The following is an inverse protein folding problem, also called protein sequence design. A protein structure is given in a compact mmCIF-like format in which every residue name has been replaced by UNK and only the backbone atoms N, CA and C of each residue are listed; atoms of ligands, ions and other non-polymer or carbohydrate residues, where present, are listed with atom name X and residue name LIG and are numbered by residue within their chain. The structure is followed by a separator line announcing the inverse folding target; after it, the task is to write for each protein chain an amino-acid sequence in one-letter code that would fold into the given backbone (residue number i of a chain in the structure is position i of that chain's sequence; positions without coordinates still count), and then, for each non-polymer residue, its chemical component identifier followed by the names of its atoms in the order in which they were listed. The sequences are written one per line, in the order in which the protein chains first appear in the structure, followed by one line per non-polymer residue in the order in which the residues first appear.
data_IF_960780832270
#
_entry.id   IF_960780832270
#
_cell.length_a   1.000
_cell.length_b   1.000
_cell.length_c   1.000
_cell.angle_alpha   90.00
_cell.angle_beta   90.00
_cell.angle_gamma   90.00
#
_symmetry.space_group_name_H-M   'P 1'
#
loop_
_entity.id
_entity.type
_entity.pdbx_description
1 polymer ?
#
# COMPACT_ATOMS: atom_id res chain seq x y z
N UNK A 1 -26.79 33.42 55.37
CA UNK A 1 -26.44 34.23 54.21
C UNK A 1 -25.13 33.96 54.33
N UNK A 2 -24.72 32.07 53.22
CA UNK A 2 -24.29 32.77 52.03
C UNK A 2 -23.33 32.68 51.89
N UNK A 3 -21.88 32.63 50.88
CA UNK A 3 -21.46 31.08 50.85
C UNK A 3 -20.20 31.17 50.72
N UNK A 4 -19.97 29.66 50.80
CA UNK A 4 -17.95 29.51 50.68
C UNK A 4 -18.19 29.22 49.02
N UNK A 5 -17.42 29.24 47.86
CA UNK A 5 -17.33 29.06 46.93
C UNK A 5 -16.25 28.12 46.88
N UNK A 6 -16.21 26.63 47.33
CA UNK A 6 -14.74 25.83 47.16
C UNK A 6 -14.92 25.15 45.41
N UNK A 7 -13.90 25.87 45.05
CA UNK A 7 -13.24 25.54 43.94
C UNK A 7 -13.40 23.68 43.20
N UNK A 8 -14.23 23.64 42.34
CA UNK A 8 -14.36 22.54 41.51
C UNK A 8 -13.20 21.91 41.21
N UNK A 9 -12.78 20.97 41.67
CA UNK A 9 -11.66 20.03 41.72
C UNK A 9 -11.70 19.62 40.12
N UNK A 10 -11.52 20.06 38.85
CA UNK A 10 -11.41 19.55 37.94
C UNK A 10 -10.78 18.14 37.89
N UNK A 11 -11.46 17.36 37.55
CA UNK A 11 -11.42 15.55 37.45
C UNK A 11 -9.98 15.32 36.14
N UNK A 12 -9.11 15.49 36.31
CA UNK A 12 -8.02 15.39 34.93
C UNK A 12 -7.81 13.99 34.73
N UNK A 13 -8.44 12.98 34.84
CA UNK A 13 -8.64 11.37 34.75
C UNK A 13 -9.73 11.23 33.63
N UNK A 14 -11.06 12.52 33.52
CA UNK A 14 -12.23 12.42 32.43
C UNK A 14 -11.80 12.96 31.00
N UNK A 15 -9.95 13.54 31.13
CA UNK A 15 -9.40 13.75 29.91
C UNK A 15 -8.43 13.15 29.45
N UNK A 16 -8.71 11.69 29.43
CA UNK A 16 -7.86 10.67 28.96
C UNK A 16 -8.35 10.83 27.10
N UNK A 17 -7.56 11.77 26.25
CA UNK A 17 -7.48 11.65 24.98
C UNK A 17 -7.27 9.94 24.78
N UNK A 18 -8.01 9.60 24.07
CA UNK A 18 -7.83 8.09 23.53
C UNK A 18 -6.40 8.35 23.22
N UNK A 19 -5.93 6.98 23.76
CA UNK A 19 -4.46 6.92 23.88
C UNK A 19 -3.72 7.18 22.48
N UNK A 20 -2.95 7.66 21.99
CA UNK A 20 -2.51 7.32 20.20
C UNK A 20 -2.11 5.40 20.64
N UNK A 21 -2.66 4.86 19.61
CA UNK A 21 -2.51 3.79 19.66
C UNK A 21 -1.01 3.65 19.72
N UNK A 22 -0.03 2.79 20.53
CA UNK A 22 1.05 2.60 20.27
C UNK A 22 1.67 1.97 18.82
N UNK A 23 2.49 3.29 18.58
CA UNK A 23 2.72 2.19 17.32
C UNK A 23 4.44 1.28 17.21
N UNK A 24 3.62 0.47 17.01
CA UNK A 24 4.68 -0.68 17.09
C UNK A 24 6.04 -0.44 16.56
N UNK A 25 6.85 -1.06 15.99
CA UNK A 25 7.94 -0.57 14.78
C UNK A 25 7.57 -0.62 13.43
N UNK A 26 6.95 0.33 13.13
CA UNK A 26 6.16 1.08 11.93
C UNK A 26 7.70 0.54 10.58
N UNK A 27 7.18 0.70 9.56
CA UNK A 27 8.31 0.86 8.87
C UNK A 27 8.08 2.39 7.64
N UNK A 28 9.30 2.92 7.56
CA UNK A 28 9.27 4.61 6.84
C UNK A 28 10.31 4.17 5.90
N UNK A 29 9.93 4.14 4.83
CA UNK A 29 11.08 4.27 2.93
C UNK A 29 12.10 5.19 3.53
N UNK A 30 11.85 6.47 4.00
CA UNK A 30 12.94 7.17 4.39
C UNK A 30 13.97 6.99 4.97
N UNK A 31 13.90 6.36 5.88
CA UNK A 31 15.20 5.84 7.40
C UNK A 31 15.14 4.59 6.90
N UNK A 32 14.35 3.50 6.42
CA UNK A 32 14.48 2.06 6.89
C UNK A 32 15.32 1.48 5.54
N UNK A 33 15.11 2.20 4.23
CA UNK A 33 15.81 2.04 3.17
C UNK A 33 16.78 2.98 2.71
N UNK A 34 18.03 1.94 2.65
CA UNK A 34 19.55 2.54 2.90
C UNK A 34 20.20 3.34 1.48
N UNK A 35 20.39 4.09 1.18
CA UNK A 35 21.39 4.80 -0.23
C UNK A 35 21.77 3.78 -1.05
N UNK A 36 22.29 2.60 -0.26
CA UNK A 36 22.57 1.43 -0.93
C UNK A 36 21.59 0.30 -1.52
N UNK A 37 20.45 0.22 -1.03
CA UNK A 37 19.73 -0.76 -0.95
C UNK A 37 18.68 -0.21 -2.29
N UNK A 38 18.41 1.59 -1.85
CA UNK A 38 17.85 2.13 -3.23
C UNK A 38 18.75 2.14 -4.40
N UNK A 39 19.84 2.25 -4.33
CA UNK A 39 21.09 1.89 -5.95
C UNK A 39 20.52 0.89 -5.98
N UNK A 40 20.49 -0.34 -5.06
CA UNK A 40 20.45 -1.83 -5.77
C UNK A 40 18.79 -2.24 -6.72
N UNK A 41 17.96 -1.41 -5.85
CA UNK A 41 16.84 -1.10 -6.86
C UNK A 41 17.17 -0.72 -8.02
N UNK A 42 17.61 0.35 -8.35
CA UNK A 42 17.66 1.48 -9.16
C UNK A 42 18.45 0.63 -10.47
N UNK A 43 19.73 -0.41 -10.01
CA UNK A 43 19.90 -0.46 -11.20
C UNK A 43 19.80 -2.02 -11.65
N UNK A 44 18.67 -3.09 -10.74
CA UNK A 44 18.02 -4.08 -11.13
C UNK A 44 17.22 -3.85 -12.12
N UNK A 45 16.27 -2.28 -11.75
CA UNK A 45 15.25 -1.50 -12.58
C UNK A 45 15.66 -1.49 -13.96
N UNK A 46 17.26 -0.68 -13.84
CA UNK A 46 18.43 -0.33 -15.37
C UNK A 46 18.03 -2.01 -16.03
N UNK A 47 18.66 -3.01 -15.29
CA UNK A 47 18.60 -4.31 -15.74
C UNK A 47 17.36 -5.17 -16.35
N UNK A 48 16.16 -4.88 -15.82
CA UNK A 48 14.79 -5.33 -16.23
C UNK A 48 14.48 -4.31 -17.76
N UNK A 49 14.96 -2.71 -17.82
CA UNK A 49 14.73 -2.19 -19.13
C UNK A 49 15.41 -2.24 -19.78
N UNK A 50 16.87 -3.35 -19.62
CA UNK A 50 17.70 -3.65 -20.65
C UNK A 50 17.27 -5.20 -21.41
N UNK A 51 16.41 -6.12 -20.57
CA UNK A 51 16.00 -7.30 -21.19
C UNK A 51 15.30 -7.58 -21.42
N UNK A 52 14.96 -8.15 -22.91
CA UNK A 52 14.43 -8.33 -23.30
C UNK A 52 13.67 -10.29 -23.61
N UNK A 53 13.26 -10.18 -21.67
CA UNK A 53 12.85 -11.71 -21.46
C UNK A 53 11.55 -11.35 -21.16
N UNK A 54 10.57 -12.08 -21.83
CA UNK A 54 8.96 -12.04 -21.92
C UNK A 54 8.28 -11.70 -21.08
N UNK A 55 8.64 -12.23 -20.17
CA UNK A 55 8.02 -12.14 -18.67
C UNK A 55 8.86 -10.63 -17.46
N UNK A 56 9.30 -9.53 -18.44
CA UNK A 56 9.52 -8.69 -17.66
C UNK A 56 9.16 -7.44 -16.60
N UNK A 57 9.71 -7.83 -15.67
CA UNK A 57 8.84 -7.29 -14.35
C UNK A 57 9.24 -5.82 -13.99
N UNK A 58 10.27 -5.27 -15.09
CA UNK A 58 9.76 -3.68 -15.31
C UNK A 58 9.01 -2.67 -14.48
N UNK A 59 8.00 -2.73 -15.37
CA UNK A 59 6.52 -2.18 -14.92
C UNK A 59 6.19 -2.13 -13.52
N UNK A 60 6.22 -3.66 -12.77
CA UNK A 60 6.07 -3.69 -11.81
C UNK A 60 6.88 -3.42 -10.89
N UNK A 61 8.42 -3.41 -10.82
CA UNK A 61 9.36 -2.79 -9.97
C UNK A 61 9.11 -1.29 -9.82
N UNK A 62 9.29 -0.90 -11.07
CA UNK A 62 8.80 0.96 -10.96
C UNK A 62 7.64 1.40 -10.35
N UNK A 63 6.56 0.48 -10.28
CA UNK A 63 5.15 0.75 -9.73
C UNK A 63 5.74 0.83 -7.95
N UNK A 64 6.49 -0.54 -7.32
CA UNK A 64 6.63 -0.42 -6.18
C UNK A 64 7.78 0.74 -5.95
N UNK A 65 8.60 0.91 -6.28
CA UNK A 65 9.81 1.90 -6.28
C UNK A 65 8.92 3.08 -6.09
N UNK A 66 8.00 3.96 -7.20
CA UNK A 66 7.43 5.04 -6.88
C UNK A 66 6.41 4.76 -6.11
N UNK A 67 5.50 3.81 -5.10
CA UNK A 67 5.03 3.40 -3.96
C UNK A 67 5.88 3.91 -3.03
N UNK A 68 6.99 3.85 -3.01
CA UNK A 68 8.10 3.61 -1.65
C UNK A 68 8.64 5.45 -1.82
N UNK A 69 8.85 5.67 -2.74
CA UNK A 69 9.67 7.62 -2.83
C UNK A 69 9.61 7.83 -4.14
N UNK A 70 8.20 8.20 -4.20
CA UNK A 70 7.92 8.42 -5.85
C UNK A 70 9.19 10.09 -5.87
N UNK A 71 9.30 10.88 -5.15
CA UNK A 71 10.06 12.18 -5.08
C UNK A 71 11.40 11.57 -5.80
N UNK A 72 12.09 10.38 -5.50
CA UNK A 72 13.52 9.84 -6.25
C UNK A 72 13.33 9.72 -7.43
N UNK A 73 12.13 9.40 -8.08
CA UNK A 73 11.99 9.00 -9.60
C UNK A 73 11.57 10.28 -10.61
N UNK A 74 12.32 10.56 -11.85
CA UNK A 74 12.01 11.56 -12.71
C UNK A 74 10.47 10.72 -13.84
N UNK A 75 9.93 10.33 -13.45
CA UNK A 75 8.59 10.14 -14.01
C UNK A 75 8.25 10.60 -15.26
N UNK A 76 8.56 11.85 -15.44
CA UNK A 76 8.52 12.49 -17.00
C UNK A 76 9.83 12.05 -17.69
N UNK A 77 10.89 12.12 -17.38
CA UNK A 77 11.75 11.22 -18.16
C UNK A 77 11.60 9.94 -18.63
N UNK A 78 11.30 9.36 -17.97
CA UNK A 78 10.32 7.73 -17.92
C UNK A 78 9.35 7.60 -19.32
N UNK A 79 8.47 8.37 -18.49
CA UNK A 79 7.16 8.92 -19.74
C UNK A 79 7.97 9.27 -21.11
N UNK A 80 9.19 9.58 -21.50
CA UNK A 80 9.74 10.29 -22.78
C UNK A 80 10.41 9.00 -23.42
N UNK A 81 10.78 7.92 -22.56
CA UNK A 81 12.11 6.75 -22.67
C UNK A 81 10.88 5.64 -23.81
N UNK A 82 10.90 5.87 -24.91
CA UNK A 82 10.30 4.93 -25.96
C UNK A 82 10.19 3.33 -25.42
N UNK A 83 11.43 2.50 -24.46
CA UNK A 83 11.65 1.85 -24.28
C UNK A 83 11.27 1.45 -23.26
N UNK A 84 11.09 2.42 -22.08
CA UNK A 84 10.88 2.10 -20.75
C UNK A 84 8.79 2.18 -21.17
N UNK A 85 8.50 2.63 -21.59
CA UNK A 85 7.04 3.06 -22.12
C UNK A 85 6.59 1.96 -23.13
N UNK A 86 7.77 1.52 -23.77
CA UNK A 86 6.77 0.26 -24.35
C UNK A 86 6.94 -1.33 -23.12
N UNK A 87 7.85 -1.12 -22.40
CA UNK A 87 7.69 -1.69 -21.21
C UNK A 87 6.60 -1.49 -20.25
N UNK A 88 5.85 -0.56 -20.36
CA UNK A 88 5.11 -0.27 -19.61
C UNK A 88 3.21 -0.62 -20.04
N UNK A 89 3.20 -0.29 -21.14
CA UNK A 89 2.01 -0.66 -22.46
C UNK A 89 1.85 -1.63 -23.07
N UNK A 90 3.28 -2.94 -23.37
CA UNK A 90 2.81 -3.96 -23.77
C UNK A 90 1.94 -4.80 -23.20
N UNK A 91 2.38 -5.22 -21.83
CA UNK A 91 1.73 -6.24 -20.97
C UNK A 91 0.27 -5.67 -21.18
N UNK A 92 -0.11 -4.50 -20.77
CA UNK A 92 -1.77 -4.28 -20.56
C UNK A 92 -2.22 -4.59 -21.83
N UNK A 93 -1.27 -4.23 -22.72
CA UNK A 93 -2.50 -4.32 -24.35
C UNK A 93 -2.17 -5.74 -24.74
N UNK A 94 -1.28 -6.50 -24.69
CA UNK A 94 -1.63 -7.94 -24.93
C UNK A 94 -2.22 -8.76 -23.99
N UNK A 95 -2.32 -9.00 -22.76
CA UNK A 95 -3.03 -9.08 -21.79
C UNK A 95 -4.54 -8.98 -22.31
N UNK A 96 -4.69 -7.55 -22.55
CA UNK A 96 -6.12 -7.54 -22.99
C UNK A 96 -6.58 -7.72 -24.18
N UNK A 97 -6.06 -7.94 -25.19
CA UNK A 97 -6.41 -8.68 -26.55
C UNK A 97 -6.47 -10.30 -26.62
N UNK A 98 -5.68 -10.98 -25.76
CA UNK A 98 -6.25 -12.12 -25.03
C UNK A 98 -6.99 -12.64 -24.19
N UNK A 99 -7.36 -11.99 -23.44
CA UNK A 99 -8.58 -11.77 -22.19
C UNK A 99 -8.13 -12.97 -21.11
N UNK A 100 -6.87 -12.26 -20.88
CA UNK A 100 -6.23 -12.45 -19.73
C UNK A 100 -5.68 -11.44 -18.41
N UNK A 101 -7.26 -11.70 -18.10
CA UNK A 101 -7.51 -10.72 -17.45
C UNK A 101 -6.83 -10.98 -16.09
N UNK A 102 -5.98 -11.82 -15.69
CA UNK A 102 -5.63 -11.93 -14.28
C UNK A 102 -4.40 -11.19 -14.26
N UNK A 103 -3.67 -10.89 -15.65
CA UNK A 103 -2.37 -9.91 -15.65
C UNK A 103 -1.71 -8.58 -16.72
N UNK A 104 -3.66 -8.70 -16.77
CA UNK A 104 -4.19 -6.84 -17.59
C UNK A 104 -4.32 -6.42 -16.16
N UNK A 105 -5.45 -6.57 -15.05
CA UNK A 105 -5.46 -5.94 -14.47
C UNK A 105 -4.60 -5.40 -13.45
N UNK A 106 -3.80 -6.24 -12.74
CA UNK A 106 -2.24 -5.45 -11.91
C UNK A 106 -1.63 -4.59 -13.19
N UNK A 107 -1.44 -5.20 -14.48
CA UNK A 107 -0.63 -3.97 -15.35
C UNK A 107 -1.21 -2.57 -15.63
N UNK A 108 -2.60 -2.98 -16.16
CA UNK A 108 -3.51 -1.55 -16.25
C UNK A 108 -3.75 -0.57 -14.96
N UNK A 109 -3.32 -0.96 -13.64
CA UNK A 109 -2.92 -0.15 -12.65
C UNK A 109 -1.94 0.33 -12.56
N UNK A 110 -0.53 0.00 -12.31
CA UNK A 110 0.50 0.28 -12.65
C UNK A 110 0.82 1.40 -14.13
N UNK A 111 -0.07 1.13 -14.95
CA UNK A 111 0.00 2.00 -16.27
C UNK A 111 -0.65 3.36 -15.46
N UNK A 112 -1.63 3.14 -14.95
CA UNK A 112 -2.63 4.70 -14.69
C UNK A 112 -2.38 5.28 -13.26
N UNK A 113 -1.67 4.66 -12.54
CA UNK A 113 -0.93 5.20 -11.26
C UNK A 113 0.37 5.82 -11.54
N UNK A 114 1.62 5.06 -12.57
CA UNK A 114 2.08 6.08 -12.60
C UNK A 114 2.17 7.14 -14.19
N UNK A 115 0.99 6.99 -14.50
CA UNK A 115 0.94 7.85 -15.94
C UNK A 115 -0.76 8.18 -15.94
N UNK A 116 -1.30 8.52 -15.00
CA UNK A 116 -2.57 8.91 -14.97
C UNK A 116 -3.05 9.34 -16.52
N UNK A 117 -2.64 10.54 -16.84
CA UNK A 117 -2.30 11.39 -18.18
C UNK A 117 -2.18 10.90 -19.52
N UNK A 118 -1.55 9.16 -19.34
CA UNK A 118 -1.32 9.12 -20.59
C UNK A 118 -2.57 8.70 -21.46
N UNK A 119 -2.22 9.13 -23.06
CA UNK A 119 -3.31 8.64 -23.92
C UNK A 119 -3.65 7.17 -24.04
N UNK A 120 -2.22 6.38 -23.41
CA UNK A 120 -2.40 4.87 -24.06
C UNK A 120 -3.09 4.52 -22.76
N UNK A 121 -4.01 4.74 -21.61
CA UNK A 121 -4.83 3.92 -20.84
C UNK A 121 -6.52 4.48 -21.77
N UNK A 122 -6.25 5.12 -22.71
CA UNK A 122 -7.81 4.56 -22.91
C UNK A 122 -7.25 3.71 -23.89
N UNK A 123 -6.06 3.50 -25.06
CA UNK A 123 -5.95 2.58 -25.62
C UNK A 123 -5.73 1.54 -25.26
N UNK A 124 -5.54 0.79 -24.49
CA UNK A 124 -4.75 -0.34 -23.27
C UNK A 124 -6.69 -0.60 -22.80
N UNK A 125 -7.61 0.30 -22.69
CA UNK A 125 -9.03 0.14 -22.73
C UNK A 125 -8.99 -0.02 -20.92
N UNK A 126 -8.46 0.74 -20.32
CA UNK A 126 -8.19 0.86 -18.80
C UNK A 126 -9.60 1.52 -18.26
N UNK A 127 -10.16 2.90 -19.08
CA UNK A 127 -11.66 3.56 -19.29
C UNK A 127 -12.62 2.51 -19.02
N UNK A 128 -12.59 1.60 -19.58
CA UNK A 128 -13.90 0.45 -19.97
C UNK A 128 -13.99 -0.79 -18.83
N UNK A 129 -15.15 -0.72 -18.64
CA UNK A 129 -15.49 -1.84 -17.42
C UNK A 129 -15.76 -2.81 -17.65
N UNK A 130 -16.20 -2.89 -18.81
CA UNK A 130 -16.68 -3.99 -19.63
C UNK A 130 -17.05 -5.07 -19.47
N UNK A 131 -16.39 -6.50 -19.41
CA UNK A 131 -16.31 -7.48 -19.06
C UNK A 131 -15.79 -7.93 -17.55
N UNK A 132 -14.99 -6.91 -17.38
CA UNK A 132 -14.14 -6.78 -15.65
C UNK A 132 -15.10 -6.71 -14.73
N UNK A 133 -16.99 -6.00 -15.35
CA UNK A 133 -17.86 -5.98 -14.27
C UNK A 133 -18.37 -7.73 -13.77
N UNK A 134 -18.13 -8.83 -14.20
CA UNK A 134 -18.71 -9.82 -14.11
C UNK A 134 -17.54 -10.76 -13.69
N UNK A 135 -16.24 -9.99 -13.40
CA UNK A 135 -15.56 -10.91 -12.80
C UNK A 135 -15.03 -10.20 -11.59
N UNK A 136 -15.31 -8.99 -11.20
CA UNK A 136 -15.14 -8.29 -10.22
C UNK A 136 -16.42 -9.16 -9.45
N UNK A 137 -17.51 -9.13 -9.75
CA UNK A 137 -18.76 -9.72 -8.84
C UNK A 137 -18.54 -11.33 -8.55
N UNK A 138 -17.99 -12.37 -9.70
CA UNK A 138 -17.34 -13.61 -9.79
C UNK A 138 -16.48 -13.36 -7.98
N UNK A 139 -15.20 -12.81 -8.22
CA UNK A 139 -14.02 -12.17 -7.30
C UNK A 139 -14.72 -12.30 -5.83
N UNK A 140 -15.57 -11.54 -5.67
CA UNK A 140 -16.40 -10.92 -4.40
C UNK A 140 -17.21 -12.05 -4.13
N UNK A 141 -17.82 -12.66 -4.47
CA UNK A 141 -18.67 -14.07 -4.30
C UNK A 141 -17.40 -15.45 -3.67
N UNK A 142 -16.29 -15.64 -4.63
CA UNK A 142 -15.56 -16.09 -4.53
C UNK A 142 -14.88 -16.33 -2.89
N UNK A 143 -14.42 -14.70 -2.75
CA UNK A 143 -14.19 -14.38 -1.04
C UNK A 143 -15.01 -15.22 -0.10
N UNK A 144 -16.58 -14.59 -0.63
CA UNK A 144 -17.68 -15.27 0.32
C UNK A 144 -17.57 -16.28 1.04
N UNK A 145 -17.47 -17.41 0.07
CA UNK A 145 -17.24 -19.04 0.12
C UNK A 145 -15.93 -18.95 0.42
N UNK A 146 -14.73 -18.86 0.84
CA UNK A 146 -13.89 -19.28 1.35
C UNK A 146 -13.17 -19.90 2.57
N UNK A 147 -13.82 -20.64 3.02
CA UNK A 147 -13.38 -21.29 4.18
C UNK A 147 -11.79 -20.93 4.58
N UNK A 148 -12.08 -20.36 6.59
CA UNK A 148 -11.09 -19.41 6.92
C UNK A 148 -9.49 -20.54 6.67
N UNK A 149 -8.42 -19.89 6.76
CA UNK A 149 -7.28 -20.47 6.81
C UNK A 149 -6.39 -20.73 5.48
N UNK A 150 -7.48 -19.85 4.49
CA UNK A 150 -6.34 -20.33 3.10
C UNK A 150 -5.73 -19.20 2.26
N UNK A 151 -4.76 -18.94 1.73
CA UNK A 151 -3.94 -18.00 1.36
C UNK A 151 -4.11 -17.53 0.44
N UNK A 152 -5.33 -17.74 -0.66
CA UNK A 152 -6.08 -17.50 -2.02
C UNK A 152 -6.71 -16.16 -1.95
N UNK A 153 -6.89 -15.09 -1.19
CA UNK A 153 -7.62 -13.81 -0.52
C UNK A 153 -6.65 -12.95 -0.76
N UNK A 154 -5.22 -13.11 -1.17
CA UNK A 154 -4.32 -12.08 -1.24
C UNK A 154 -4.57 -11.56 -2.71
N UNK A 155 -4.57 -12.74 -3.84
CA UNK A 155 -4.56 -12.32 -5.37
C UNK A 155 -5.93 -11.87 -5.82
N UNK A 156 -7.00 -11.95 -5.00
CA UNK A 156 -8.33 -11.78 -5.18
C UNK A 156 -8.88 -10.29 -4.81
N UNK A 157 -7.93 -9.92 -3.86
CA UNK A 157 -8.05 -8.95 -2.88
C UNK A 157 -7.12 -7.74 -3.93
N UNK A 158 -6.31 -8.11 -4.39
CA UNK A 158 -5.41 -7.66 -5.80
C UNK A 158 -6.59 -6.78 -6.77
N UNK A 159 -7.11 -7.88 -7.10
CA UNK A 159 -8.25 -7.33 -8.04
C UNK A 159 -9.29 -6.81 -7.43
N UNK A 160 -9.73 -6.55 -6.16
CA UNK A 160 -10.41 -5.70 -6.05
C UNK A 160 -9.81 -4.29 -5.34
N UNK A 161 -8.93 -3.92 -5.77
CA UNK A 161 -7.73 -2.67 -5.08
C UNK A 161 -7.71 -2.37 -6.00
N UNK A 162 -7.49 -3.10 -7.50
CA UNK A 162 -7.72 -2.41 -8.81
C UNK A 162 -9.08 -1.93 -9.36
N UNK A 163 -10.20 -2.74 -8.62
CA UNK A 163 -11.46 -2.12 -9.13
C UNK A 163 -11.85 -0.59 -8.08
N UNK A 164 -11.13 -0.81 -7.03
CA UNK A 164 -11.30 0.57 -6.18
C UNK A 164 -10.01 1.81 -7.36
N UNK A 165 -8.85 1.52 -7.89
CA UNK A 165 -8.55 2.04 -8.57
C UNK A 165 -8.88 2.65 -9.81
N UNK A 166 -9.03 1.74 -10.91
CA UNK A 166 -9.71 1.73 -12.11
C UNK A 166 -10.81 2.04 -12.53
N UNK A 167 -12.17 1.76 -11.52
CA UNK A 167 -13.31 1.86 -11.53
C UNK A 167 -13.95 2.20 -10.16
N UNK A 168 -13.89 3.36 -9.86
CA UNK A 168 -13.80 4.39 -8.53
C UNK A 168 -15.61 4.46 -8.21
N UNK A 169 -16.29 4.29 -9.06
CA UNK A 169 -18.11 4.72 -9.35
C UNK A 169 -18.12 3.22 -9.01
N UNK A 170 -17.94 2.17 -9.90
CA UNK A 170 -18.07 0.79 -9.49
C UNK A 170 -18.11 -0.13 -8.07
N UNK A 171 -17.03 0.30 -7.70
CA UNK A 171 -16.30 -0.07 -6.56
C UNK A 171 -16.80 0.73 -5.24
N UNK A 172 -17.62 1.70 -5.68
CA UNK A 172 -18.40 2.37 -4.30
C UNK A 172 -19.84 1.77 -4.06
N UNK A 173 -20.36 1.69 -5.55
CA UNK A 173 -22.01 1.40 -5.25
C UNK A 173 -21.74 -0.48 -4.99
N UNK A 174 -20.88 -1.09 -5.56
CA UNK A 174 -20.73 -2.82 -5.56
C UNK A 174 -19.82 -3.39 -4.49
N UNK A 175 -19.24 -2.67 -4.18
CA UNK A 175 -17.83 -3.26 -3.28
C UNK A 175 -17.91 -2.91 -1.91
N UNK A 176 -17.84 -1.22 -1.88
CA UNK A 176 -17.27 -0.85 -0.46
C UNK A 176 -18.72 -0.68 0.12
N UNK A 177 -19.69 -0.55 -0.58
CA UNK A 177 -21.38 -1.14 0.58
C UNK A 177 -21.27 -2.22 1.46
N UNK A 178 -20.54 -3.39 0.50
CA UNK A 178 -20.50 -4.43 1.33
C UNK A 178 -20.13 -5.24 2.05
N UNK A 179 -20.63 -5.03 3.49
CA UNK A 179 -20.69 -5.25 4.56
C UNK A 179 -20.58 -6.87 4.84
N UNK A 180 -20.84 -7.81 4.46
CA UNK A 180 -20.59 -9.16 4.75
C UNK A 180 -19.38 -9.50 3.55
N UNK A 181 -18.53 -8.58 2.73
CA UNK A 181 -17.71 -9.30 2.27
C UNK A 181 -16.33 -8.06 3.61
N UNK A 182 -16.47 -7.32 3.84
CA UNK A 182 -15.96 -6.50 4.78
C UNK A 182 -15.05 -7.75 5.77
N UNK A 183 -16.13 -7.70 6.45
CA UNK A 183 -16.44 -8.77 7.40
C UNK A 183 -15.94 -10.50 7.13
N UNK A 184 -16.35 -10.65 5.93
CA UNK A 184 -15.28 -11.90 5.79
C UNK A 184 -13.95 -11.76 5.72
N UNK A 185 -13.42 -10.69 4.78
CA UNK A 185 -12.03 -10.42 4.81
C UNK A 185 -11.02 -10.33 5.96
N UNK A 186 -11.81 -9.42 7.06
CA UNK A 186 -11.53 -9.18 8.34
C UNK A 186 -10.89 -10.83 9.33
N UNK A 187 -12.33 -11.86 9.07
CA UNK A 187 -12.01 -13.11 8.93
C UNK A 187 -11.00 -13.71 8.55
N UNK A 188 -10.67 -13.62 7.22
CA UNK A 188 -10.01 -14.46 6.65
C UNK A 188 -8.66 -14.17 6.74
N UNK A 189 -8.10 -12.56 7.09
CA UNK A 189 -6.91 -12.35 7.58
C UNK A 189 -6.33 -12.77 9.35
N UNK A 190 -7.58 -12.58 10.07
CA UNK A 190 -7.67 -12.92 11.19
C UNK A 190 -7.30 -14.26 11.54
N UNK A 191 -7.58 -15.52 10.61
CA UNK A 191 -7.44 -16.80 10.35
C UNK A 191 -6.85 -17.53 9.70
N UNK A 192 -5.72 -16.52 9.27
CA UNK A 192 -5.08 -16.70 8.04
C UNK A 192 -3.83 -17.88 8.57
N UNK A 193 -3.59 -18.95 7.92
CA UNK A 193 -2.70 -19.88 8.29
C UNK A 193 -1.40 -19.78 7.11
N UNK A 194 -0.97 -18.74 6.65
CA UNK A 194 -0.14 -18.05 5.95
C UNK A 194 1.29 -18.04 6.44
N UNK A 195 2.09 -17.74 5.75
CA UNK A 195 3.25 -16.83 6.45
C UNK A 195 3.34 -15.35 6.52
N UNK A 196 4.11 -14.89 6.74
CA UNK A 196 4.28 -13.39 6.98
C UNK A 196 3.88 -12.76 6.17
N UNK A 197 4.32 -12.98 4.34
CA UNK A 197 4.14 -12.07 3.34
C UNK A 197 2.67 -12.22 3.12
N UNK A 198 2.25 -13.52 3.37
CA UNK A 198 1.03 -13.43 2.91
C UNK A 198 -0.05 -12.94 3.75
N UNK A 199 -0.07 -13.17 4.89
CA UNK A 199 -0.68 -11.89 6.36
C UNK A 199 -0.47 -10.26 5.84
N UNK A 200 0.88 -10.10 5.67
CA UNK A 200 0.44 -8.41 5.45
C UNK A 200 0.59 -8.05 4.38
N UNK A 201 0.48 -8.93 3.07
CA UNK A 201 -0.30 -8.62 1.89
C UNK A 201 -1.21 -8.01 1.90
N UNK A 202 -2.10 -9.43 2.58
CA UNK A 202 -3.43 -9.30 2.89
C UNK A 202 -4.35 -8.38 3.60
N UNK A 203 -3.27 -8.14 4.86
CA UNK A 203 -3.20 -6.45 5.60
C UNK A 203 -3.15 -5.50 4.68
N UNK A 204 -2.54 -5.40 3.97
CA UNK A 204 -2.25 -3.76 3.24
C UNK A 204 -3.37 -3.70 2.11
N UNK A 205 -3.92 -5.01 1.75
CA UNK A 205 -5.37 -4.57 0.67
C UNK A 205 -6.59 -4.10 1.19
N UNK A 206 -6.55 -4.92 2.42
CA UNK A 206 -7.78 -4.31 3.25
C UNK A 206 -7.57 -3.02 3.74
N UNK A 207 -6.66 -2.84 3.81
CA UNK A 207 -6.66 -1.29 4.60
C UNK A 207 -6.62 -0.58 3.27
N UNK A 208 -6.22 -1.02 2.00
CA UNK A 208 -6.93 0.23 0.96
C UNK A 208 -8.10 -0.09 0.25
N UNK A 209 -8.66 -0.99 0.41
CA UNK A 209 -9.87 -1.12 0.21
C UNK A 209 -10.81 -0.28 1.38
N UNK A 210 -10.75 -0.73 2.78
CA UNK A 210 -12.03 -0.47 4.03
C UNK A 210 -10.98 0.21 5.30
N UNK A 211 -10.17 1.40 5.25
CA UNK A 211 -8.69 2.29 6.02
C UNK A 211 -9.84 1.74 7.38
N UNK A 212 -10.89 2.11 7.11
CA UNK A 212 -11.67 1.98 9.01
C UNK A 212 -11.96 0.44 9.34
N UNK A 213 -11.89 -0.41 8.71
CA UNK A 213 -11.59 -2.08 8.89
C UNK A 213 -10.18 -2.15 9.74
N UNK A 214 -9.04 -1.28 9.35
CA UNK A 214 -7.56 -2.00 9.48
C UNK A 214 -7.50 -2.26 11.15
N UNK A 215 -8.18 -1.59 12.17
CA UNK A 215 -7.57 -1.82 13.47
C UNK A 215 -8.78 -3.38 13.68
N UNK A 216 -9.19 -3.89 13.04
CA UNK A 216 -9.82 -5.34 13.54
C UNK A 216 -8.84 -6.09 13.02
N UNK A 217 -7.61 -5.74 12.13
CA UNK A 217 -6.59 -7.09 12.21
C UNK A 217 -5.75 -7.42 13.00
N UNK A 218 -5.57 -8.43 13.10
CA UNK A 218 -4.80 -8.97 14.39
C UNK A 218 -3.23 -8.76 13.81
N UNK A 219 -2.71 -7.51 13.30
CA UNK A 219 -1.84 -7.41 13.03
C UNK A 219 -0.90 -6.81 13.73
N UNK A 220 -0.19 -7.45 15.07
CA UNK A 220 0.63 -6.61 15.93
C UNK A 220 1.84 -6.63 16.35
N UNK A 221 2.98 -6.31 17.55
CA UNK A 221 4.13 -6.22 17.16
C UNK A 221 5.12 -7.03 16.93
N UNK A 222 4.84 -8.58 16.92
CA UNK A 222 5.35 -9.88 16.49
C UNK A 222 5.35 -9.45 15.02
N UNK A 223 4.05 -9.17 14.16
CA UNK A 223 3.62 -9.49 12.83
C UNK A 223 4.69 -8.29 12.36
N UNK A 224 5.26 -6.98 12.69
CA UNK A 224 5.95 -6.44 12.38
C UNK A 224 7.32 -6.68 12.60
N UNK A 225 7.72 -7.61 13.74
CA UNK A 225 9.31 -8.21 13.66
C UNK A 225 9.15 -8.95 12.27
N UNK A 226 8.74 -10.01 12.00
CA UNK A 226 8.93 -10.98 10.93
C UNK A 226 8.61 -10.74 9.82
N UNK A 227 7.53 -9.28 9.63
CA UNK A 227 7.49 -8.38 8.28
C UNK A 227 9.09 -7.94 7.79
N UNK A 228 9.11 -7.29 8.99
CA UNK A 228 10.85 -6.88 8.80
C UNK A 228 11.96 -7.86 8.28
N UNK A 229 12.04 -8.73 9.48
CA UNK A 229 13.03 -9.55 9.17
C UNK A 229 13.06 -10.62 7.40
N UNK A 230 11.35 -10.40 7.10
CA UNK A 230 11.42 -10.81 5.67
C UNK A 230 11.91 -10.14 5.22
N UNK A 231 11.14 -8.74 5.10
CA UNK A 231 11.80 -7.82 4.12
C UNK A 231 13.46 -8.31 4.27
N UNK A 232 13.96 -8.20 5.12
CA UNK A 232 15.65 -8.04 4.87
C UNK A 232 16.38 -9.35 4.14
N UNK A 233 15.50 -10.63 4.18
CA UNK A 233 15.62 -11.96 3.61
C UNK A 233 15.18 -11.93 2.08
N UNK A 234 14.98 -10.64 1.53
CA UNK A 234 14.67 -10.42 0.37
C UNK A 234 15.56 -9.64 -0.35
N UNK A 235 16.59 -9.19 0.05
CA UNK A 235 17.60 -8.14 -0.55
C UNK A 235 18.40 -8.98 -1.51
N UNK A 236 18.25 -10.07 -1.89
CA UNK A 236 19.41 -10.79 -2.78
C UNK A 236 18.08 -10.71 -4.35
N UNK A 237 17.17 -10.72 -4.16
CA UNK A 237 15.70 -10.37 -5.10
C UNK A 237 15.28 -8.80 -4.40
N UNK A 238 15.74 -7.92 -5.36
CA UNK A 238 15.03 -6.38 -5.59
C UNK A 238 13.46 -6.27 -6.10
N UNK A 239 13.26 -6.87 -6.46
CA UNK A 239 11.82 -6.73 -7.32
C UNK A 239 10.57 -7.23 -6.11
N UNK A 240 11.56 -8.45 -5.20
CA UNK A 240 10.59 -8.58 -4.34
C UNK A 240 10.53 -8.30 -3.01
N UNK A 241 11.70 -7.87 -2.69
CA UNK A 241 12.35 -6.62 -1.90
C UNK A 241 11.45 -5.03 -2.03
N UNK A 242 11.50 -4.88 -3.33
CA UNK A 242 10.62 -3.45 -3.64
C UNK A 242 8.88 -3.79 -3.11
N UNK A 243 8.61 -4.75 -3.53
CA UNK A 243 7.16 -5.18 -3.56
C UNK A 243 7.24 -4.89 -2.19
N UNK A 244 7.73 -5.91 -1.43
CA UNK A 244 7.54 -6.15 0.01
C UNK A 244 7.75 -4.99 0.71
N UNK A 245 8.44 -3.94 0.91
CA UNK A 245 8.83 -2.83 1.39
C UNK A 245 7.43 -1.64 0.88
N UNK A 246 7.16 -2.10 -0.09
CA UNK A 246 5.57 -1.40 -0.72
C UNK A 246 4.16 -1.48 0.03
N UNK A 247 3.96 -2.80 0.60
CA UNK A 247 3.30 -3.19 1.51
C UNK A 247 3.52 -2.82 2.58
N UNK A 248 4.48 -2.81 3.32
CA UNK A 248 4.91 -2.09 4.84
C UNK A 248 4.77 -0.66 4.94
N UNK A 249 4.81 -0.21 3.57
CA UNK A 249 4.88 1.57 3.80
C UNK A 249 3.08 1.55 3.89
N UNK A 250 2.54 0.59 3.10
CA UNK A 250 0.94 1.01 2.88
C UNK A 250 0.58 0.88 4.75
N UNK A 251 1.15 -0.39 5.22
CA UNK A 251 0.44 -1.23 6.57
C UNK A 251 1.04 0.31 7.71
N UNK A 252 2.13 0.75 7.22
CA UNK A 252 2.80 1.81 8.04
C UNK A 252 2.08 3.27 7.92
N UNK A 253 1.59 4.07 7.23
CA UNK A 253 0.92 5.06 6.59
C UNK A 253 -0.23 5.36 7.84
N UNK A 254 -0.44 6.58 7.93
CA UNK A 254 -1.07 7.26 8.80
C UNK A 254 -2.78 6.95 8.38
N UNK A 255 -2.61 7.77 6.88
CA UNK A 255 -3.76 8.10 6.28
C UNK A 255 -3.52 6.91 4.61
N UNK A 256 -4.63 6.38 4.29
CA UNK A 256 -4.64 5.30 2.74
C UNK A 256 -5.81 6.08 2.15
N UNK A 257 -5.49 6.44 0.88
CA UNK A 257 -6.85 7.17 -0.17
C UNK A 257 -5.71 6.70 -1.43
N UNK A 258 -7.65 6.05 -1.96
CA UNK A 258 -7.44 5.80 -3.53
C UNK A 258 -8.19 6.96 -3.80
N UNK A 259 -7.19 8.00 -4.91
CA UNK A 259 -8.23 8.93 -5.69
C UNK A 259 -8.12 8.78 -7.05
N UNK A 260 -8.49 9.45 -7.61
CA UNK A 260 -8.48 9.40 -9.35
C UNK A 260 -6.54 9.60 -9.50
N UNK A 261 -5.85 9.71 -9.05
CA UNK A 261 -4.30 9.79 -9.38
C UNK A 261 -3.86 8.75 -8.80
N UNK A 262 -4.39 7.58 -8.12
CA UNK A 262 -3.89 6.49 -7.94
C UNK A 262 -4.10 5.95 -5.91
N UNK A 263 -2.53 5.79 -5.51
CA UNK A 263 -2.54 5.51 -3.79
C UNK A 263 -2.01 7.00 -3.26
N UNK A 264 -2.60 7.17 -2.45
CA UNK A 264 -2.21 8.14 -2.18
C UNK A 264 -1.90 7.74 -0.28
N UNK A 265 -0.79 7.64 0.32
CA UNK A 265 -0.19 7.54 1.68
C UNK A 265 0.52 8.47 1.89
N UNK A 266 -0.18 8.86 3.46
CA UNK A 266 0.89 9.83 4.38
C UNK A 266 1.56 9.38 5.44
N UNK A 267 2.25 9.23 5.42
CA UNK A 267 3.21 8.95 6.46
C UNK A 267 2.90 9.29 8.31
N UNK A 268 3.03 8.87 9.23
CA UNK A 268 3.25 9.13 10.28
C UNK A 268 3.94 10.65 10.21
N UNK A 269 3.53 11.61 11.07
CA UNK A 269 4.14 12.94 11.47
C UNK A 269 5.88 12.44 12.05
N UNK A 270 6.78 12.34 11.97
CA UNK A 270 8.05 12.73 12.88
C UNK A 270 7.82 13.44 13.55
N UNK A 271 7.36 12.97 15.20
CA UNK A 271 7.40 14.29 16.09
C UNK A 271 8.88 14.68 16.04
N UNK A 272 9.06 15.85 15.71
CA UNK A 272 10.67 16.84 15.97
C UNK A 272 10.02 16.64 17.27
N UNK A 273 10.58 15.85 18.51
CA UNK A 273 10.53 16.36 20.12
C UNK A 273 11.28 17.58 20.09
N UNK A 274 10.85 18.69 20.69
CA UNK A 274 11.56 19.98 20.97
C UNK A 274 11.95 19.54 22.01
N UNK A 275 13.69 18.74 22.41
CA UNK A 275 14.15 18.79 23.39
C UNK A 275 13.95 20.49 23.40
N UNK A 276 13.55 21.36 24.76
CA UNK A 276 13.75 21.83 24.58
C UNK A 276 15.65 22.04 25.12
N UNK A 277 16.26 22.93 24.79
CA UNK A 277 17.96 23.07 25.08
C UNK A 277 17.74 23.27 26.49
N UNK A 278 18.64 21.93 27.63
CA UNK A 278 18.44 22.15 28.70
C UNK A 278 19.98 23.39 28.57
N UNK A 279 19.18 24.38 29.47
CA UNK A 279 20.16 25.54 29.76
C UNK A 279 21.51 25.16 30.30
N UNK A 280 22.73 25.48 29.34
CA UNK A 280 24.16 24.78 30.01
C UNK A 280 24.14 25.53 31.14
N UNK A 281 24.72 25.05 32.43
CA UNK A 281 24.73 25.53 33.80
C UNK A 281 25.35 26.78 33.85
N UNK A 282 25.23 28.05 34.10
CA UNK A 282 26.26 29.08 33.65
C UNK A 282 27.39 28.81 34.74
N UNK A 283 28.78 28.94 34.25
CA UNK A 283 29.69 28.92 34.59
C UNK A 283 30.31 29.71 35.14
N UNK A 284 29.85 30.37 36.86
CA UNK A 284 30.66 31.58 37.19
C UNK A 284 31.63 31.93 37.02
N UNK A 285 32.27 33.08 36.77
CA UNK A 285 33.44 33.78 36.44
C UNK A 285 34.06 33.62 37.96
N UNK A 286 35.06 32.97 38.11
CA UNK A 286 35.87 33.51 39.06
C UNK A 286 37.28 34.36 38.39
#
# INVERSE_FOLDING_TARGET
MTETTTEERINIKRLMLERPVQLGPTFDPETDISSRQWRMMTETLEAFRNSSAHNNPYAEMLFYMYMLLPERLNLAQIANDSKAMELMVYTPRYTRMHHDDLKYIPSAVRLKVLFPESDENSTVGIDDLGDLRDRFKFRKAEIKRFETGRSVAGNITDELVAAKILFPEYFKETIEADTDLQNKLVELHNNLEGGISDLAWLAANIRLLFPERFNELNFGLRQWELAKEYLYQQQPNWQVFAWFASVLKILAAEKVEVTDRGIELTMPSKEISDFEPVPLPETRRF
#
